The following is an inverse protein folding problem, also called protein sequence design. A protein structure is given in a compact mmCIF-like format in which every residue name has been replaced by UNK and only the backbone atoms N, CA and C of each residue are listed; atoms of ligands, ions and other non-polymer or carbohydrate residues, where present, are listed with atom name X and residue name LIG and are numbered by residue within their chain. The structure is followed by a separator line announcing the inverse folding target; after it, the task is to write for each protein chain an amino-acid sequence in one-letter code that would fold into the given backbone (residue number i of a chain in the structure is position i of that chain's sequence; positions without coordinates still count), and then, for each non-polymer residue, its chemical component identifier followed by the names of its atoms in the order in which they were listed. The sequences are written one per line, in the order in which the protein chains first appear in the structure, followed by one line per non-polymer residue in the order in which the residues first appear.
data_IF_906195357816
#
_entry.id   IF_906195357816
#
_cell.length_a   1.000
_cell.length_b   1.000
_cell.length_c   1.000
_cell.angle_alpha   90.00
_cell.angle_beta   90.00
_cell.angle_gamma   90.00
#
_symmetry.space_group_name_H-M   'P 1'
#
loop_
_entity.id
_entity.type
_entity.pdbx_description
1 polymer ?
#
# COMPACT_ATOMS: atom_id res chain seq x y z
N UNK A 1 0.34 -0.48 32.48
CA UNK A 1 -1.39 0.47 32.16
C UNK A 1 -1.98 -1.01 31.91
N UNK A 2 -3.34 -0.73 32.66
CA UNK A 2 -4.64 -2.07 32.21
C UNK A 2 -5.41 -2.09 31.12
N UNK A 3 -5.13 -2.65 30.07
CA UNK A 3 -6.14 -2.85 28.71
C UNK A 3 -7.56 -3.72 28.81
N UNK A 4 -8.91 -2.91 28.71
CA UNK A 4 -9.65 -3.97 29.45
C UNK A 4 -10.75 -3.91 28.34
N UNK A 5 -10.51 -5.12 27.87
CA UNK A 5 -11.38 -5.47 26.94
C UNK A 5 -12.67 -6.49 27.07
N UNK A 6 -13.41 -6.14 26.56
CA UNK A 6 -14.58 -6.67 27.48
C UNK A 6 -16.24 -7.61 26.47
N UNK A 7 -15.22 -8.30 25.78
CA UNK A 7 -16.26 -8.81 24.49
C UNK A 7 -16.26 -10.48 24.99
N UNK A 8 -16.87 -11.51 24.69
CA UNK A 8 -17.02 -12.74 25.23
C UNK A 8 -15.89 -13.32 23.91
N UNK A 9 -16.32 -12.73 22.69
CA UNK A 9 -15.27 -13.07 21.55
C UNK A 9 -13.79 -13.24 22.13
N UNK A 10 -13.49 -12.05 22.47
CA UNK A 10 -11.96 -11.74 22.32
C UNK A 10 -11.31 -12.60 23.93
N UNK A 11 -12.21 -12.56 25.10
CA UNK A 11 -12.09 -14.16 26.12
C UNK A 11 -11.87 -15.17 26.03
N UNK A 12 -12.84 -15.69 24.50
CA UNK A 12 -12.33 -17.09 24.04
C UNK A 12 -10.94 -17.14 23.12
N UNK A 13 -10.66 -16.17 22.34
CA UNK A 13 -9.90 -16.29 21.52
C UNK A 13 -8.45 -16.40 22.09
N UNK A 14 -8.07 -15.59 23.09
CA UNK A 14 -7.50 -14.93 24.19
C UNK A 14 -7.32 -16.64 24.94
N UNK A 15 -8.17 -17.27 25.50
CA UNK A 15 -7.85 -18.27 25.89
C UNK A 15 -8.03 -19.34 24.97
N UNK A 16 -8.04 -19.69 23.67
CA UNK A 16 -7.85 -20.86 23.13
C UNK A 16 -6.32 -20.30 22.42
N UNK A 17 -5.80 -19.32 22.06
CA UNK A 17 -4.53 -18.97 21.80
C UNK A 17 -3.33 -18.70 22.79
N UNK A 18 -3.67 -19.07 23.98
CA UNK A 18 -2.83 -19.33 25.07
C UNK A 18 -2.75 -20.87 25.17
N UNK A 19 -3.84 -21.69 24.81
CA UNK A 19 -3.80 -23.01 25.11
C UNK A 19 -3.26 -23.05 24.14
N UNK A 20 -3.06 -22.92 22.89
CA UNK A 20 -2.32 -23.33 22.06
C UNK A 20 -0.98 -22.80 21.96
N UNK A 21 -0.60 -21.83 22.63
CA UNK A 21 0.67 -22.08 22.60
C UNK A 21 1.48 -22.38 24.05
N UNK A 22 0.58 -22.35 24.76
CA UNK A 22 1.10 -22.55 26.30
C UNK A 22 1.93 -21.68 27.12
N UNK A 23 1.60 -20.37 26.20
CA UNK A 23 1.53 -19.22 26.83
C UNK A 23 0.51 -18.39 27.81
N UNK A 24 0.87 -17.66 28.65
CA UNK A 24 -0.17 -16.83 29.31
C UNK A 24 -1.09 -16.22 28.23
N UNK A 25 -2.44 -15.62 29.17
CA UNK A 25 -3.24 -15.25 28.34
C UNK A 25 -2.72 -14.00 27.67
N UNK A 26 -1.15 -13.09 28.92
CA UNK A 26 -1.56 -11.58 28.15
C UNK A 26 0.04 -11.97 27.21
N UNK A 27 0.62 -12.63 27.70
CA UNK A 27 1.87 -12.78 26.49
C UNK A 27 0.87 -13.43 25.27
N UNK A 28 0.16 -14.36 24.94
CA UNK A 28 -0.27 -14.81 23.98
C UNK A 28 -0.93 -13.56 23.54
N UNK A 29 -1.61 -12.70 23.71
CA UNK A 29 -2.30 -11.14 23.17
C UNK A 29 -1.28 -10.90 22.55
N UNK A 30 -0.68 -10.23 23.14
CA UNK A 30 0.85 -9.16 23.30
C UNK A 30 1.32 -9.51 22.21
N UNK A 31 2.05 -11.28 22.54
CA UNK A 31 2.42 -11.26 20.93
C UNK A 31 1.61 -11.27 19.23
N UNK A 32 0.56 -12.06 19.53
CA UNK A 32 -0.48 -12.18 18.56
C UNK A 32 -0.63 -10.39 17.73
N UNK A 33 -0.63 -9.07 18.91
CA UNK A 33 -0.79 -8.13 18.07
C UNK A 33 0.78 -7.31 18.15
N UNK A 34 1.68 -7.57 18.44
CA UNK A 34 2.83 -7.15 17.74
C UNK A 34 3.18 -7.36 16.45
N UNK A 35 2.98 -8.97 16.10
CA UNK A 35 2.70 -9.73 14.70
C UNK A 35 1.91 -9.33 14.21
N UNK A 36 1.04 -8.68 14.47
CA UNK A 36 -0.14 -8.16 13.45
C UNK A 36 0.28 -6.93 13.37
N UNK A 37 0.67 -6.41 13.98
CA UNK A 37 1.43 -4.52 13.86
C UNK A 37 2.63 -4.37 12.97
N UNK A 38 3.38 -5.53 13.23
CA UNK A 38 4.73 -5.57 12.40
C UNK A 38 4.37 -6.63 11.09
N UNK A 39 3.41 -6.96 10.76
CA UNK A 39 2.73 -7.28 9.42
C UNK A 39 2.14 -6.00 8.79
N UNK A 40 0.88 -5.31 9.44
CA UNK A 40 0.79 -4.17 8.79
C UNK A 40 1.84 -3.12 8.35
N UNK A 41 2.99 -3.33 9.38
CA UNK A 41 3.59 -2.02 9.31
C UNK A 41 4.65 -2.41 8.05
N UNK A 42 4.86 -3.59 8.27
CA UNK A 42 5.88 -3.99 6.34
C UNK A 42 4.80 -3.87 5.11
N UNK A 43 3.64 -4.23 4.97
CA UNK A 43 2.44 -3.96 4.02
C UNK A 43 2.95 -2.45 3.70
N UNK A 44 3.04 -1.43 4.87
CA UNK A 44 2.74 0.13 4.78
C UNK A 44 4.36 0.05 3.94
N UNK A 45 5.38 0.16 5.05
CA UNK A 45 6.81 -0.33 3.70
C UNK A 45 6.91 -0.34 2.80
N UNK A 46 6.49 -1.38 2.02
CA UNK A 46 6.88 -1.98 1.11
C UNK A 46 5.81 -0.77 -0.01
N UNK A 47 4.54 -0.81 0.24
CA UNK A 47 3.91 0.33 -0.62
C UNK A 47 4.31 1.74 -0.72
N UNK A 48 5.29 2.36 0.64
CA UNK A 48 6.25 3.30 0.72
C UNK A 48 7.48 3.35 -0.05
N UNK A 49 8.00 2.17 -0.20
CA UNK A 49 8.99 1.74 -0.83
C UNK A 49 9.01 1.94 -2.26
N UNK A 50 7.48 1.72 -2.55
CA UNK A 50 7.48 1.29 -4.07
C UNK A 50 7.15 3.00 -4.63
N UNK A 51 6.58 3.83 -3.71
CA UNK A 51 6.08 5.01 -4.22
C UNK A 51 7.36 5.66 -4.13
N UNK A 52 8.46 5.89 -3.29
CA UNK A 52 10.14 6.37 -3.44
C UNK A 52 10.75 5.65 -4.25
N UNK A 53 10.64 4.54 -4.10
CA UNK A 53 11.67 3.78 -5.74
C UNK A 53 10.82 4.71 -7.74
N UNK A 54 9.67 4.78 -7.12
CA UNK A 54 8.66 5.11 -8.16
C UNK A 54 9.31 7.08 -8.22
N UNK A 55 9.50 7.43 -7.62
CA UNK A 55 10.08 8.57 -7.13
C UNK A 55 11.13 8.78 -7.70
N UNK A 56 12.49 7.66 -6.93
CA UNK A 56 14.06 8.02 -7.61
C UNK A 56 13.89 7.57 -8.98
N UNK A 57 13.34 6.55 -9.04
CA UNK A 57 13.55 6.07 -10.88
C UNK A 57 13.34 7.54 -11.85
N UNK A 58 12.22 8.16 -11.23
CA UNK A 58 11.85 9.47 -12.27
C UNK A 58 13.06 10.54 -12.11
N UNK A 59 13.10 11.19 -10.55
CA UNK A 59 14.03 11.62 -10.46
C UNK A 59 15.20 11.63 -11.08
N UNK A 60 16.16 10.47 -11.16
CA UNK A 60 17.34 9.99 -12.16
C UNK A 60 17.19 9.90 -13.51
N UNK A 61 16.30 10.10 -14.01
CA UNK A 61 15.84 10.32 -15.63
C UNK A 61 15.72 11.64 -15.79
N UNK A 62 14.73 12.33 -15.12
CA UNK A 62 14.13 13.51 -15.04
C UNK A 62 14.59 14.92 -16.03
N UNK A 63 16.25 14.46 -16.18
CA UNK A 63 17.15 15.46 -17.02
C UNK A 63 17.18 14.54 -18.15
N UNK A 64 16.81 13.72 -18.46
CA UNK A 64 17.02 13.15 -19.94
C UNK A 64 15.91 13.10 -20.93
N UNK A 65 14.59 13.64 -20.11
CA UNK A 65 13.55 13.75 -21.42
C UNK A 65 13.11 15.42 -21.20
N UNK A 66 12.32 16.02 -22.59
CA UNK A 66 11.63 17.10 -21.78
C UNK A 66 10.38 16.68 -21.23
N UNK A 67 10.10 17.69 -20.21
CA UNK A 67 9.31 17.56 -19.32
C UNK A 67 7.69 18.74 -19.10
N UNK A 68 8.21 19.35 -20.08
CA UNK A 68 7.21 20.29 -20.80
C UNK A 68 5.72 20.24 -21.26
N UNK A 69 4.41 20.48 -21.09
CA UNK A 69 3.31 20.26 -21.13
C UNK A 69 3.33 19.75 -22.56
N UNK A 70 2.80 18.84 -22.95
CA UNK A 70 3.16 18.74 -24.16
C UNK A 70 1.39 18.95 -25.15
N UNK A 71 1.75 19.86 -25.99
CA UNK A 71 0.50 20.30 -26.67
C UNK A 71 -0.61 19.11 -27.19
N UNK A 72 -1.80 19.97 -27.68
CA UNK A 72 -3.26 19.05 -28.05
C UNK A 72 -2.02 18.30 -29.36
N UNK A 73 -1.87 19.22 -30.27
CA UNK A 73 -1.29 18.83 -32.40
C UNK A 73 0.03 17.97 -31.81
N UNK A 74 0.65 18.13 -30.90
CA UNK A 74 1.94 17.14 -30.36
C UNK A 74 1.60 15.91 -29.91
N UNK A 75 0.47 15.69 -29.09
CA UNK A 75 0.04 14.62 -29.02
C UNK A 75 -1.08 13.74 -30.01
N UNK A 76 -1.22 14.60 -30.83
CA UNK A 76 -2.02 13.90 -32.01
C UNK A 76 -1.53 13.84 -33.05
N UNK A 77 -0.51 14.21 -33.30
CA UNK A 77 0.74 13.42 -34.13
C UNK A 77 1.81 12.25 -33.87
N UNK A 78 1.34 12.24 -32.28
CA UNK A 78 2.50 10.94 -31.60
C UNK A 78 1.61 9.76 -31.30
N UNK A 79 0.20 10.24 -31.54
CA UNK A 79 -0.87 8.89 -31.50
C UNK A 79 -1.32 8.68 -32.57
N UNK A 80 -0.63 9.09 -33.75
CA UNK A 80 -1.04 8.60 -35.02
C UNK A 80 -2.80 8.68 -35.58
N UNK A 81 -3.74 8.93 -34.34
CA UNK A 81 -4.80 8.44 -34.66
C UNK A 81 -5.47 9.75 -34.11
N UNK A 82 -6.11 10.61 -35.30
CA UNK A 82 -6.68 12.06 -34.88
C UNK A 82 -7.87 11.23 -34.80
N UNK A 83 -8.67 12.63 -33.59
CA UNK A 83 -10.32 12.15 -33.88
C UNK A 83 -10.75 12.50 -34.77
N UNK A 84 -10.35 13.23 -35.84
CA UNK A 84 -11.13 12.58 -37.54
C UNK A 84 -10.80 11.42 -37.59
N UNK A 85 -9.72 10.76 -38.11
CA UNK A 85 -9.20 9.63 -38.59
C UNK A 85 -9.92 8.46 -37.74
N UNK A 86 -10.37 8.68 -36.54
CA UNK A 86 -11.13 7.55 -35.82
C UNK A 86 -12.96 7.74 -36.01
N UNK A 87 -13.12 8.87 -36.59
CA UNK A 87 -15.12 8.83 -36.64
C UNK A 87 -15.35 9.85 -35.70
N UNK A 88 -14.23 9.83 -34.55
CA UNK A 88 -14.85 10.69 -33.40
C UNK A 88 -15.07 12.32 -33.13
N UNK A 89 -15.11 12.77 -34.24
CA UNK A 89 -15.04 14.29 -34.35
C UNK A 89 -16.85 14.52 -34.09
N UNK A 90 -17.08 15.49 -32.92
CA UNK A 90 -18.46 15.62 -33.42
C UNK A 90 -18.68 17.03 -33.57
#
# INVERSE_FOLDING_TARGET
MALSIKTEEADRLARELARLTGETMTDAITKAMSERLERLRAERETNADYAERMKAFVRDRADRYDRRPVSKDEWDDAVGDTPEMLGLAR
#
